data_IF_777418453795
#
_entry.id   IF_777418453795
#
_cell.length_a   1.000
_cell.length_b   1.000
_cell.length_c   1.000
_cell.angle_alpha   90.00
_cell.angle_beta   90.00
_cell.angle_gamma   90.00
#
_symmetry.space_group_name_H-M   'P 1'
#
loop_
_entity.id
_entity.type
_entity.pdbx_description
1 polymer ?
#
# COMPACT_ATOMS: atom_id res chain seq x y z
N UNK A 1 10.37 20.73 -17.89
CA UNK A 1 10.16 19.72 -16.86
C UNK A 1 10.88 18.71 -16.99
N UNK A 2 11.73 18.51 -15.83
CA UNK A 2 12.55 16.63 -15.96
C UNK A 2 12.29 15.32 -16.30
N UNK A 3 12.46 14.49 -16.53
CA UNK A 3 12.72 13.56 -17.31
C UNK A 3 12.88 12.14 -16.88
N UNK A 4 12.60 11.22 -16.63
CA UNK A 4 13.34 9.63 -16.68
C UNK A 4 13.07 9.17 -17.15
N UNK A 5 14.09 8.38 -17.75
CA UNK A 5 13.19 6.66 -18.10
C UNK A 5 13.50 5.52 -17.80
N UNK A 6 12.51 4.90 -17.97
CA UNK A 6 12.02 3.84 -17.28
C UNK A 6 11.70 3.31 -17.92
N UNK A 7 12.07 1.31 -17.95
CA UNK A 7 11.96 0.36 -19.43
C UNK A 7 11.57 0.54 -20.67
N UNK A 8 12.45 1.66 -20.88
CA UNK A 8 12.90 1.97 -22.31
C UNK A 8 11.71 3.11 -22.55
N UNK A 9 11.14 3.39 -21.64
CA UNK A 9 10.32 5.08 -22.23
C UNK A 9 10.11 6.40 -21.23
N UNK A 10 10.24 7.59 -21.93
CA UNK A 10 10.50 8.50 -20.82
C UNK A 10 9.37 9.03 -20.70
N UNK A 11 9.48 8.76 -19.24
CA UNK A 11 8.47 9.61 -17.93
C UNK A 11 8.62 11.25 -17.53
N UNK A 12 7.51 11.92 -17.79
CA UNK A 12 7.81 12.77 -16.48
C UNK A 12 7.43 12.62 -15.10
N UNK A 13 8.81 13.25 -14.39
CA UNK A 13 8.90 13.01 -12.86
C UNK A 13 7.49 12.69 -12.26
N UNK A 14 6.95 13.50 -12.21
CA UNK A 14 5.90 13.54 -11.62
C UNK A 14 4.55 12.19 -11.94
N UNK A 15 4.49 11.58 -13.31
CA UNK A 15 3.75 10.63 -13.43
C UNK A 15 4.45 9.33 -12.83
N UNK A 16 5.47 9.04 -13.04
CA UNK A 16 6.45 8.35 -12.55
C UNK A 16 6.22 7.70 -11.16
N UNK A 17 6.58 8.98 -10.53
CA UNK A 17 6.62 8.78 -8.86
C UNK A 17 4.87 8.37 -8.48
N UNK A 18 4.00 8.83 -8.84
CA UNK A 18 2.60 8.57 -9.00
C UNK A 18 2.33 7.02 -9.31
N UNK A 19 3.02 6.92 -10.62
CA UNK A 19 3.23 5.21 -11.04
C UNK A 19 3.71 4.52 -9.60
N UNK A 20 4.71 4.70 -9.36
CA UNK A 20 5.68 4.24 -8.39
C UNK A 20 4.94 4.19 -6.90
N UNK A 21 4.35 4.83 -6.31
CA UNK A 21 3.56 5.17 -5.41
C UNK A 21 2.05 4.22 -5.48
N UNK A 22 1.41 4.02 -6.59
CA UNK A 22 -0.09 3.42 -6.77
C UNK A 22 0.28 1.96 -6.60
N UNK A 23 1.71 2.11 -7.70
CA UNK A 23 1.89 0.57 -7.98
C UNK A 23 2.40 -0.18 -5.98
N UNK A 24 3.18 0.64 -5.44
CA UNK A 24 3.69 -0.40 -4.33
C UNK A 24 2.33 -0.17 -3.76
N UNK A 25 1.70 0.68 -3.39
CA UNK A 25 -0.02 0.73 -2.74
C UNK A 25 -0.61 -0.50 -2.88
N UNK A 26 -0.40 -1.08 -4.43
CA UNK A 26 -1.41 -2.43 -4.96
C UNK A 26 -1.00 -3.18 -4.25
N UNK A 27 0.82 -3.62 -4.41
CA UNK A 27 1.36 -4.71 -4.16
C UNK A 27 1.09 -4.90 -2.51
N UNK A 28 2.02 -4.29 -1.91
CA UNK A 28 1.34 -3.96 -0.27
C UNK A 28 0.08 -4.40 0.11
N UNK A 29 -1.28 -3.82 -0.96
CA UNK A 29 -2.52 -4.67 -0.50
C UNK A 29 -2.34 -6.21 -0.75
N UNK A 30 -1.98 -6.62 -1.90
CA UNK A 30 -1.65 -7.40 -1.91
C UNK A 30 -1.43 -8.84 -1.11
N UNK A 31 -0.03 -8.01 -0.64
CA UNK A 31 0.52 -8.66 0.80
C UNK A 31 -0.14 -8.76 2.73
N UNK A 32 -0.97 -7.86 2.54
CA UNK A 32 -2.00 -7.78 3.32
C UNK A 32 -3.18 -9.28 3.37
N UNK A 33 -3.48 -9.49 2.56
CA UNK A 33 -4.14 -10.27 1.86
C UNK A 33 -3.62 -11.87 2.50
N UNK A 34 -2.51 -12.22 1.93
CA UNK A 34 -1.35 -13.06 1.40
C UNK A 34 -1.31 -13.54 3.41
N UNK A 35 -0.69 -12.23 4.28
CA UNK A 35 -0.57 -12.44 5.64
C UNK A 35 -1.74 -13.20 6.32
N UNK A 36 -2.97 -12.23 6.15
CA UNK A 36 -4.33 -12.87 6.86
C UNK A 36 -4.12 -14.36 6.29
N UNK A 37 -3.72 -15.04 5.17
CA UNK A 37 -4.60 -16.30 4.64
C UNK A 37 -3.61 -17.26 5.42
N UNK A 38 -2.13 -16.57 5.50
CA UNK A 38 -1.07 -17.08 6.94
C UNK A 38 -0.98 -17.25 7.74
N UNK A 39 -2.38 -16.53 8.23
CA UNK A 39 -2.25 -16.73 9.64
C UNK A 39 -1.41 -15.28 10.54
N UNK A 40 -0.54 -14.50 9.68
CA UNK A 40 0.07 -13.57 10.01
C UNK A 40 -0.69 -12.01 10.32
N UNK A 41 -0.61 -11.63 11.34
CA UNK A 41 -1.08 -9.96 11.79
C UNK A 41 -0.77 -8.78 10.66
N UNK A 42 -1.39 -8.48 9.51
CA UNK A 42 -0.85 -7.20 8.82
C UNK A 42 -0.43 -6.08 9.66
N UNK A 43 0.70 -5.56 8.82
CA UNK A 43 1.02 -3.85 9.90
C UNK A 43 -0.11 -2.72 9.35
N UNK A 44 -0.18 -1.82 10.59
CA UNK A 44 -1.26 -0.96 10.60
C UNK A 44 -0.35 0.24 9.70
N UNK A 45 0.38 -0.10 8.37
CA UNK A 45 1.11 0.67 7.47
C UNK A 45 -0.29 2.02 6.53
N UNK A 46 -1.51 1.94 6.34
CA UNK A 46 -2.33 2.35 5.97
C UNK A 46 -3.53 3.29 6.74
N UNK A 47 -3.07 3.43 8.16
CA UNK A 47 -4.20 3.06 9.11
C UNK A 47 -4.12 1.95 10.13
N UNK A 48 -5.37 2.30 11.45
CA UNK A 48 -5.47 1.00 12.54
C UNK A 48 -6.13 0.02 11.64
N UNK A 49 -5.47 -1.30 11.34
CA UNK A 49 -6.46 -2.62 11.06
C UNK A 49 -7.18 -2.76 12.04
N UNK A 50 -7.87 -3.78 11.26
CA UNK A 50 -8.94 -3.76 12.66
C UNK A 50 -9.25 -4.60 13.88
N UNK A 51 -7.77 -5.29 14.09
CA UNK A 51 -7.69 -5.51 15.24
C UNK A 51 -7.23 -4.72 16.15
N UNK A 52 -6.26 -3.66 15.96
CA UNK A 52 -6.32 -2.48 16.42
C UNK A 52 -7.69 -1.33 16.99
N UNK A 53 -8.56 -1.72 15.91
CA UNK A 53 -9.78 -0.85 16.80
C UNK A 53 -10.56 -1.48 17.50
N UNK A 54 -10.70 -3.33 17.57
CA UNK A 54 -10.79 -3.98 18.35
C UNK A 54 -10.37 -3.83 19.96
N UNK A 55 -8.84 -4.21 20.29
CA UNK A 55 -7.97 -4.09 20.79
C UNK A 55 -8.35 -2.28 21.55
N UNK A 56 -8.65 -1.39 21.05
CA UNK A 56 -8.68 0.19 21.49
C UNK A 56 -10.18 -0.04 21.65
N UNK A 57 -11.21 -0.83 22.25
CA UNK A 57 -13.07 -0.49 22.40
C UNK A 57 -13.59 -0.03 21.62
N UNK A 58 -13.09 0.36 19.94
CA UNK A 58 -13.37 0.95 18.99
C UNK A 58 -14.22 0.44 17.71
N UNK A 59 -15.25 0.50 17.72
CA UNK A 59 -15.82 0.29 15.98
C UNK A 59 -15.09 -0.04 14.99
N UNK A 60 -14.81 -1.22 14.45
CA UNK A 60 -13.69 -1.05 13.03
C UNK A 60 -14.75 0.02 11.66
N UNK A 61 -13.81 0.84 11.45
CA UNK A 61 -14.81 1.87 10.11
C UNK A 61 -13.89 0.97 9.30
N UNK A 62 -14.78 0.75 8.34
CA UNK A 62 -14.78 -0.25 6.61
C UNK A 62 -14.40 0.79 5.80
#
# INVERSE_FOLDING_TARGET
>A
MDRLEIAGQSWINGDSLRFSLTHQAHRRGQMTVLMRQAGLRPPGLYGPIYEVWIAQGMAPRA
#
